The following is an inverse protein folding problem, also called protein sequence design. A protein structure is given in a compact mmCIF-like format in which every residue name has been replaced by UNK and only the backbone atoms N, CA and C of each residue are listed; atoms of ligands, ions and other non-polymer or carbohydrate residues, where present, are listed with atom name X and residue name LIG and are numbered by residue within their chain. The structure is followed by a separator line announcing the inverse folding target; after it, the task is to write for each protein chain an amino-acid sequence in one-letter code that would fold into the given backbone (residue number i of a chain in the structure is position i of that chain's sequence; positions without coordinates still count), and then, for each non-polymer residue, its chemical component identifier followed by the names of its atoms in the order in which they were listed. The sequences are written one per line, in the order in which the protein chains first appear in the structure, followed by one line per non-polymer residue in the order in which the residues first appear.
data_IF_204294137788
#
_entry.id   IF_204294137788
#
_cell.length_a   1.000
_cell.length_b   1.000
_cell.length_c   1.000
_cell.angle_alpha   90.00
_cell.angle_beta   90.00
_cell.angle_gamma   90.00
#
_symmetry.space_group_name_H-M   'P 1'
#
loop_
_entity.id
_entity.type
_entity.pdbx_description
1 polymer ?
#
# COMPACT_ATOMS: atom_id res chain seq x y z
N UNK A 1 11.01 -1.78 -9.70
CA UNK A 1 10.04 -2.16 -10.85
C UNK A 1 10.12 -2.52 -12.11
N UNK A 2 11.11 -2.19 -12.99
CA UNK A 2 10.61 -2.78 -14.36
C UNK A 2 11.29 -4.29 -14.26
N UNK A 3 12.69 -4.70 -13.35
CA UNK A 3 12.95 -5.78 -13.37
C UNK A 3 11.44 -7.13 -13.25
N UNK A 4 10.61 -6.82 -12.17
CA UNK A 4 9.49 -7.37 -11.75
C UNK A 4 8.51 -7.43 -12.98
N UNK A 5 8.24 -6.37 -14.02
CA UNK A 5 7.43 -6.61 -14.51
C UNK A 5 8.17 -7.16 -16.02
N UNK A 6 9.35 -7.08 -16.23
CA UNK A 6 9.65 -7.78 -17.02
C UNK A 6 10.11 -9.21 -17.04
N UNK A 7 9.99 -9.85 -16.25
CA UNK A 7 10.07 -11.41 -15.21
C UNK A 7 8.71 -11.87 -15.60
N UNK A 8 7.38 -10.63 -15.10
CA UNK A 8 6.51 -11.11 -15.27
C UNK A 8 5.54 -11.39 -16.62
N UNK A 9 6.39 -10.88 -17.92
CA UNK A 9 5.92 -10.62 -19.16
C UNK A 9 6.59 -12.30 -19.80
N UNK A 10 7.84 -12.17 -19.31
CA UNK A 10 8.50 -13.47 -19.68
C UNK A 10 7.68 -14.86 -19.59
N UNK A 11 7.33 -15.13 -18.04
CA UNK A 11 6.91 -16.21 -17.70
C UNK A 11 5.37 -15.79 -18.31
N UNK A 12 4.57 -15.21 -18.66
CA UNK A 12 3.58 -15.11 -19.11
C UNK A 12 3.79 -15.55 -20.81
N UNK A 13 4.21 -14.86 -21.11
CA UNK A 13 5.09 -15.53 -22.58
C UNK A 13 4.91 -16.53 -22.68
N UNK A 14 5.43 -17.39 -22.28
CA UNK A 14 6.04 -18.91 -22.15
C UNK A 14 5.15 -19.61 -21.09
N UNK A 15 4.08 -19.14 -21.21
CA UNK A 15 2.85 -19.74 -20.33
C UNK A 15 3.31 -20.81 -19.01
N UNK A 16 4.67 -19.97 -18.35
CA UNK A 16 5.28 -20.96 -17.24
C UNK A 16 4.24 -20.61 -16.14
N UNK A 17 3.77 -21.35 -15.23
CA UNK A 17 2.82 -21.28 -14.19
C UNK A 17 3.90 -20.89 -12.96
N UNK A 18 3.14 -19.99 -12.48
CA UNK A 18 3.80 -18.49 -11.15
C UNK A 18 2.77 -17.95 -10.23
N UNK A 19 3.29 -17.59 -9.53
CA UNK A 19 2.59 -16.57 -8.48
C UNK A 19 3.03 -15.44 -9.12
N UNK A 20 1.79 -14.74 -9.23
CA UNK A 20 1.75 -12.68 -9.32
C UNK A 20 1.28 -12.04 -8.50
N UNK A 21 1.78 -10.98 -7.98
CA UNK A 21 1.28 -9.93 -7.28
C UNK A 21 -0.03 -8.93 -7.91
N UNK A 22 -0.91 -9.22 -7.39
CA UNK A 22 -2.65 -8.96 -8.13
C UNK A 22 -2.68 -7.88 -7.16
N UNK A 23 -3.48 -6.72 -7.93
CA UNK A 23 -4.46 -5.63 -7.03
C UNK A 23 -5.02 -5.41 -7.63
N UNK A 24 -6.39 -5.88 -7.28
CA UNK A 24 -7.55 -5.66 -8.57
C UNK A 24 -8.28 -4.45 -8.66
N UNK A 25 -8.98 -4.17 -9.61
CA UNK A 25 -10.05 -2.77 -9.59
C UNK A 25 -10.24 -2.89 -8.47
N UNK A 26 -10.56 -1.74 -8.30
CA UNK A 26 -11.66 -1.07 -6.84
C UNK A 26 -13.52 -1.55 -7.01
N UNK A 27 -13.57 -1.61 -5.89
CA UNK A 27 -15.25 -2.03 -5.71
C UNK A 27 -15.87 -0.65 -6.30
N UNK A 28 -17.14 -0.86 -7.24
CA UNK A 28 -17.58 0.28 -7.67
C UNK A 28 -18.08 0.87 -6.56
N UNK A 29 -19.05 0.28 -5.60
CA UNK A 29 -19.50 0.32 -4.44
C UNK A 29 -18.40 1.75 -3.78
N UNK A 30 -17.42 0.86 -3.29
CA UNK A 30 -16.33 1.78 -2.53
C UNK A 30 -15.87 2.52 -3.68
N UNK A 31 -15.75 2.87 -4.29
CA UNK A 31 -15.54 4.02 -5.02
C UNK A 31 -16.46 5.21 -5.07
N UNK A 32 -18.05 4.57 -5.72
CA UNK A 32 -18.99 5.52 -5.24
C UNK A 32 -18.98 6.32 -3.54
N UNK A 33 -18.83 5.41 -2.88
CA UNK A 33 -18.53 6.00 -1.23
C UNK A 33 -17.45 7.04 -1.14
N UNK A 34 -16.67 6.89 -1.61
CA UNK A 34 -15.36 7.86 -1.34
C UNK A 34 -15.95 8.72 -2.68
N UNK A 35 -16.50 8.69 -3.55
CA UNK A 35 -16.92 9.87 -4.17
C UNK A 35 -17.75 11.12 -4.13
N UNK A 36 -18.76 10.18 -2.90
CA UNK A 36 -19.66 11.34 -2.09
C UNK A 36 -18.83 12.03 -1.08
N UNK A 37 -17.94 10.95 -0.37
CA UNK A 37 -16.94 11.58 0.51
C UNK A 37 -16.32 12.84 -0.06
N UNK A 38 -15.63 12.72 -1.28
CA UNK A 38 -14.69 13.92 -1.68
C UNK A 38 -15.93 15.28 -2.42
N UNK A 39 -16.73 14.69 -2.41
CA UNK A 39 -17.92 15.55 -3.42
C UNK A 39 -18.43 16.61 -1.96
N UNK A 40 -18.08 15.74 -0.26
CA UNK A 40 -18.57 16.58 0.81
C UNK A 40 -17.63 17.92 1.28
N UNK A 41 -16.55 17.55 0.50
CA UNK A 41 -15.05 18.91 0.50
C UNK A 41 -15.67 19.56 -0.56
N UNK A 42 -16.89 19.66 -1.11
CA UNK A 42 -16.78 20.86 -2.29
C UNK A 42 -15.86 20.82 -3.80
N UNK A 43 -15.84 19.16 -3.71
CA UNK A 43 -14.40 18.64 -4.90
C UNK A 43 -15.28 18.43 -6.08
N UNK A 44 -14.86 19.00 -7.32
CA UNK A 44 -15.78 18.17 -8.26
C UNK A 44 -14.97 17.15 -8.83
N UNK A 45 -15.99 15.89 -8.69
CA UNK A 45 -15.62 14.68 -8.68
C UNK A 45 -16.25 14.04 -10.38
N UNK A 46 -16.02 13.94 -11.27
CA UNK A 46 -15.83 12.92 -12.35
C UNK A 46 -16.59 11.49 -11.76
N UNK A 47 -16.34 10.93 -13.03
CA UNK A 47 -16.84 9.45 -12.82
C UNK A 47 -15.21 8.64 -11.99
N UNK A 48 -15.11 7.87 -10.88
CA UNK A 48 -13.76 7.24 -10.52
C UNK A 48 -13.62 6.27 -10.86
N UNK A 49 -14.08 5.80 -11.64
CA UNK A 49 -13.64 4.90 -12.28
C UNK A 49 -12.57 4.94 -13.53
N UNK A 50 -12.74 5.88 -13.97
CA UNK A 50 -11.74 6.41 -15.29
C UNK A 50 -10.15 6.99 -13.96
N UNK A 51 -9.58 6.52 -14.09
CA UNK A 51 -8.07 6.61 -13.61
C UNK A 51 -7.68 8.16 -13.88
N UNK A 52 -8.01 8.68 -14.93
CA UNK A 52 -7.57 10.36 -15.12
C UNK A 52 -8.45 11.77 -14.34
N UNK A 53 -9.63 10.92 -13.75
CA UNK A 53 -10.54 12.01 -13.13
C UNK A 53 -9.89 11.51 -11.60
N UNK A 54 -9.24 10.31 -10.95
CA UNK A 54 -8.68 10.19 -10.08
C UNK A 54 -7.59 10.74 -9.70
N UNK A 55 -6.78 11.08 -10.89
CA UNK A 55 -5.42 11.77 -10.83
C UNK A 55 -5.69 13.16 -10.56
N UNK A 56 -6.82 13.49 -11.28
CA UNK A 56 -7.15 15.05 -11.36
C UNK A 56 -7.78 15.43 -10.13
N UNK A 57 -8.43 14.65 -9.35
CA UNK A 57 -8.60 14.60 -8.03
C UNK A 57 -7.72 14.73 -6.94
N UNK A 58 -6.80 13.91 -7.12
CA UNK A 58 -5.92 13.85 -6.23
C UNK A 58 -4.55 15.09 -6.19
N UNK A 59 -4.53 15.61 -7.59
CA UNK A 59 -3.51 16.86 -8.07
C UNK A 59 -4.10 18.31 -7.26
N UNK A 60 -5.82 18.31 -7.68
CA UNK A 60 -6.47 19.18 -6.75
C UNK A 60 -6.84 19.60 -4.86
N UNK A 61 -6.66 18.33 -4.40
CA UNK A 61 -6.37 18.03 -3.12
C UNK A 61 -4.76 18.39 -2.92
N UNK A 62 -4.18 18.70 -3.37
CA UNK A 62 -2.53 18.40 -2.61
C UNK A 62 -2.01 19.73 -2.19
N UNK A 63 -1.57 20.01 -1.47
CA UNK A 63 -1.58 20.88 -0.25
C UNK A 63 -2.50 21.30 0.47
N UNK A 64 -3.71 20.94 0.62
CA UNK A 64 -4.76 20.86 1.37
C UNK A 64 -4.63 20.59 2.77
N UNK A 65 -5.44 21.09 3.93
CA UNK A 65 -5.89 20.92 5.35
C UNK A 65 -6.32 19.09 5.35
N UNK A 66 -7.21 19.16 4.54
CA UNK A 66 -8.17 17.61 4.11
C UNK A 66 -7.21 16.80 3.26
N UNK A 67 -6.47 17.25 3.00
CA UNK A 67 -5.41 15.92 1.81
C UNK A 67 -5.39 14.63 2.40
N UNK A 68 -5.10 14.72 3.72
CA UNK A 68 -4.28 13.57 4.39
C UNK A 68 -5.69 12.59 4.47
N UNK A 69 -7.00 13.37 5.33
CA UNK A 69 -8.38 12.75 5.22
C UNK A 69 -8.52 12.25 4.00
N UNK A 70 -8.96 13.08 3.11
CA UNK A 70 -8.95 11.90 1.36
C UNK A 70 -8.12 10.97 0.73
N UNK A 71 -6.81 11.08 0.98
CA UNK A 71 -6.09 9.92 0.46
C UNK A 71 -5.79 9.05 1.35
N UNK A 72 -5.97 9.10 2.98
CA UNK A 72 -6.79 7.75 3.81
C UNK A 72 -8.30 6.93 2.92
N UNK A 73 -9.30 8.27 2.94
CA UNK A 73 -10.14 7.30 2.34
C UNK A 73 -10.10 6.87 0.88
N UNK A 74 -9.41 7.09 0.26
CA UNK A 74 -9.35 6.63 -0.86
C UNK A 74 -8.21 5.44 -0.69
N UNK A 75 -7.55 5.46 -0.07
CA UNK A 75 -6.43 3.64 0.23
C UNK A 75 -7.96 2.53 0.83
N UNK A 76 -8.71 3.40 1.83
CA UNK A 76 -9.65 2.44 1.89
C UNK A 76 -10.75 2.16 1.12
N UNK A 77 -11.07 2.46 -0.03
CA UNK A 77 -12.29 2.06 -0.81
C UNK A 77 -10.91 1.58 -2.31
N UNK A 78 -9.49 1.45 -2.23
CA UNK A 78 -9.10 0.47 -2.71
C UNK A 78 -9.20 -1.23 -2.36
N UNK A 79 -8.84 -1.95 -3.14
CA UNK A 79 -8.71 -3.69 -2.62
C UNK A 79 -7.02 -3.61 -2.36
N UNK A 80 -6.98 -4.03 -1.30
CA UNK A 80 -6.05 -4.98 -0.87
C UNK A 80 -4.83 -6.17 -1.77
N UNK A 81 -3.39 -5.41 -1.79
CA UNK A 81 -2.86 -6.57 -3.21
C UNK A 81 -2.90 -7.59 -2.19
N UNK A 82 -2.86 -8.79 -3.03
CA UNK A 82 -2.40 -10.42 -2.94
C UNK A 82 -1.56 -11.27 -3.88
N UNK A 83 -1.44 -12.26 -3.52
CA UNK A 83 -0.54 -13.34 -4.34
C UNK A 83 -2.13 -13.57 -5.04
N UNK A 84 -1.81 -14.21 -6.24
CA UNK A 84 -2.28 -15.14 -7.22
C UNK A 84 -1.81 -15.90 -8.20
N UNK A 85 -2.41 -17.32 -8.48
CA UNK A 85 -2.01 -17.86 -9.86
C UNK A 85 -1.95 -17.09 -10.73
N UNK A 86 -2.86 -16.12 -11.44
CA UNK A 86 -3.47 -15.73 -12.51
C UNK A 86 -2.98 -13.96 -12.59
N UNK A 87 -2.59 -13.67 -14.09
CA UNK A 87 -1.78 -12.20 -13.84
C UNK A 87 -3.19 -11.24 -13.72
N UNK A 88 -3.75 -11.27 -12.87
CA UNK A 88 -4.91 -10.31 -12.82
C UNK A 88 -4.69 -8.25 -12.76
N UNK A 89 -3.54 -8.12 -13.04
CA UNK A 89 -3.11 -7.00 -12.86
C UNK A 89 -3.21 -6.37 -11.62
N UNK A 90 -2.20 -4.76 -11.75
CA UNK A 90 -2.08 -4.10 -10.52
C UNK A 90 -2.55 -2.62 -10.83
N UNK A 91 -3.57 -2.67 -10.21
CA UNK A 91 -4.26 -1.33 -10.02
C UNK A 91 -3.64 -0.13 -9.98
N UNK A 92 -3.04 0.03 -8.89
CA UNK A 92 -2.21 1.01 -8.13
C UNK A 92 -0.71 0.81 -8.25
N UNK A 93 -0.30 0.16 -9.52
CA UNK A 93 0.92 0.51 -10.38
C UNK A 93 0.58 0.82 -12.07
N UNK A 94 -0.87 0.78 -12.04
CA UNK A 94 -1.28 1.15 -13.34
C UNK A 94 -0.59 -0.33 -14.34
N UNK A 95 0.15 -1.36 -13.74
CA UNK A 95 0.97 -2.48 -14.79
C UNK A 95 -0.44 -3.74 -14.79
N UNK A 96 -0.13 -4.66 -16.40
CA UNK A 96 -0.81 -5.32 -16.90
C UNK A 96 -0.49 -6.70 -16.13
N UNK A 97 0.58 -7.32 -15.93
CA UNK A 97 1.34 -8.07 -15.28
C UNK A 97 2.31 -7.69 -14.26
N UNK A 98 2.09 -8.14 -12.79
CA UNK A 98 2.91 -7.54 -11.91
C UNK A 98 3.71 -9.21 -11.16
N UNK A 99 4.61 -9.19 -10.61
CA UNK A 99 5.00 -10.25 -9.85
C UNK A 99 6.11 -9.83 -9.28
N UNK A 100 6.51 -10.29 -7.99
CA UNK A 100 7.80 -10.12 -7.22
C UNK A 100 8.41 -10.68 -7.42
N UNK A 101 10.29 -10.55 -7.63
CA UNK A 101 11.23 -11.14 -8.00
C UNK A 101 13.04 -10.80 -7.43
N UNK A 102 12.45 -9.36 -6.98
CA UNK A 102 13.72 -8.92 -6.64
C UNK A 102 14.24 -8.95 -5.05
N UNK A 103 13.45 -9.77 -4.61
CA UNK A 103 13.78 -10.24 -2.67
C UNK A 103 14.15 -11.53 -2.47
N UNK A 104 14.53 -12.21 -3.11
CA UNK A 104 13.85 -14.10 -2.91
C UNK A 104 14.75 -13.99 -0.99
N UNK A 105 15.46 -13.55 -0.97
CA UNK A 105 15.63 -13.81 0.76
C UNK A 105 14.48 -13.19 1.73
N UNK A 106 14.20 -12.34 1.47
CA UNK A 106 13.11 -12.03 2.07
C UNK A 106 11.62 -12.72 2.29
N UNK A 107 11.42 -12.87 1.00
CA UNK A 107 10.16 -12.98 0.47
C UNK A 107 9.95 -14.31 -0.34
N UNK A 108 9.06 -15.37 0.61
CA UNK A 108 8.74 -16.67 -0.21
C UNK A 108 8.73 -16.57 -1.87
N UNK A 109 7.40 -15.27 -2.08
CA UNK A 109 6.74 -15.22 -3.60
C UNK A 109 8.03 -14.83 -4.56
N UNK A 110 9.00 -14.01 -4.37
CA UNK A 110 10.31 -14.07 -4.96
C UNK A 110 10.91 -15.47 -5.41
N UNK A 111 10.93 -16.18 -4.59
CA UNK A 111 11.86 -17.60 -4.40
C UNK A 111 10.67 -18.72 -5.60
N UNK A 112 9.87 -18.88 -5.29
CA UNK A 112 8.70 -19.35 -6.33
C UNK A 112 9.51 -18.68 -7.50
N UNK A 113 8.91 -17.53 -7.90
CA UNK A 113 9.24 -16.89 -9.74
C UNK A 113 10.96 -16.93 -9.58
N UNK A 114 11.62 -17.11 -9.06
CA UNK A 114 13.48 -17.35 -9.24
C UNK A 114 13.25 -18.83 -9.60
N UNK A 115 12.40 -20.22 -8.59
CA UNK A 115 12.59 -21.47 -9.19
C UNK A 115 12.13 -21.50 -10.87
N UNK A 116 11.00 -20.98 -11.08
CA UNK A 116 10.20 -21.14 -12.55
C UNK A 116 11.13 -20.51 -13.38
N UNK A 117 11.97 -19.96 -13.36
CA UNK A 117 12.51 -19.00 -13.91
C UNK A 117 13.34 -20.04 -14.51
N UNK A 118 14.19 -20.81 -13.37
CA UNK A 118 15.57 -21.85 -13.96
C UNK A 118 15.00 -23.31 -14.10
N UNK A 119 14.18 -23.38 -13.58
CA UNK A 119 13.93 -24.57 -14.15
C UNK A 119 12.45 -24.99 -14.82
N UNK A 120 12.24 -24.35 -16.06
CA UNK A 120 10.46 -24.49 -16.76
C UNK A 120 10.30 -25.79 -17.04
N UNK A 121 10.84 -26.31 -16.73
CA UNK A 121 10.31 -28.14 -18.03
C UNK A 121 10.73 -29.02 -17.15
N UNK A 122 10.48 -28.97 -15.64
CA UNK A 122 10.57 -30.14 -14.85
C UNK A 122 10.25 -31.26 -15.51
N UNK A 123 10.56 -32.38 -16.03
CA UNK A 123 10.57 -33.58 -16.64
C UNK A 123 11.04 -34.40 -15.31
N UNK A 124 11.42 -34.22 -14.83
CA UNK A 124 11.38 -35.15 -13.56
C UNK A 124 11.17 -35.06 -12.24
N UNK A 125 10.83 -33.82 -11.67
CA UNK A 125 10.84 -33.24 -10.44
C UNK A 125 9.46 -32.81 -10.46
N UNK A 126 8.09 -33.31 -9.74
CA UNK A 126 7.13 -32.83 -9.33
C UNK A 126 6.41 -31.23 -10.75
N UNK A 127 5.47 -31.55 -11.59
CA UNK A 127 4.56 -30.16 -11.68
C UNK A 127 4.25 -29.89 -10.37
N UNK A 128 4.63 -28.48 -10.36
CA UNK A 128 3.93 -27.51 -9.39
C UNK A 128 2.36 -27.47 -10.08
N UNK A 129 1.76 -28.22 -9.72
CA UNK A 129 0.39 -27.78 -10.14
C UNK A 129 -0.13 -26.87 -9.63
N UNK A 130 -1.26 -26.24 -10.36
CA UNK A 130 -2.04 -24.95 -10.02
C UNK A 130 -2.63 -24.76 -9.16
N UNK A 131 -2.83 -26.07 -8.67
CA UNK A 131 -3.60 -26.19 -7.21
C UNK A 131 -2.39 -25.92 -6.48
N UNK A 132 -1.51 -26.55 -6.18
CA UNK A 132 -0.38 -25.91 -5.38
C UNK A 132 0.29 -24.67 -5.62
N UNK A 133 0.00 -23.75 -6.81
CA UNK A 133 0.44 -22.62 -6.98
C UNK A 133 -0.57 -21.84 -5.97
N UNK A 134 -2.07 -22.04 -6.13
CA UNK A 134 -3.16 -21.16 -5.48
C UNK A 134 -2.97 -21.59 -4.10
N UNK A 135 -2.57 -22.63 -3.34
CA UNK A 135 -2.18 -22.94 -2.10
C UNK A 135 -1.62 -21.89 -1.40
N UNK A 136 0.03 -22.15 -2.35
CA UNK A 136 0.68 -21.37 -1.80
C UNK A 136 0.58 -19.76 -1.62
N UNK A 137 -0.07 -19.25 -2.79
CA UNK A 137 -0.33 -17.85 -2.83
C UNK A 137 -1.57 -17.06 -2.47
N UNK A 138 -2.54 -18.10 -1.13
CA UNK A 138 -2.91 -17.97 -0.32
C UNK A 138 -2.54 -17.84 0.96
N UNK A 139 -1.47 -19.05 1.21
CA UNK A 139 -0.58 -19.14 2.66
C UNK A 139 -0.07 -17.75 2.23
N UNK A 140 0.90 -17.39 1.35
CA UNK A 140 1.86 -16.09 1.33
C UNK A 140 0.79 -14.67 1.62
N UNK A 141 0.00 -14.87 1.10
CA UNK A 141 -1.11 -13.70 1.43
C UNK A 141 -1.45 -13.39 2.68
N UNK A 142 -1.92 -14.50 3.44
CA UNK A 142 -2.12 -14.72 4.55
C UNK A 142 -1.15 -13.82 5.40
N UNK A 143 0.19 -14.87 5.14
CA UNK A 143 1.33 -14.53 6.39
C UNK A 143 1.71 -13.04 5.68
N UNK A 144 1.60 -12.41 4.85
CA UNK A 144 2.09 -11.19 4.82
C UNK A 144 0.93 -10.01 5.57
N UNK A 145 -0.09 -10.66 5.70
CA UNK A 145 -1.17 -9.52 6.39
C UNK A 145 -0.81 -9.80 7.89
N UNK A 146 -0.91 -11.12 8.25
CA UNK A 146 -0.33 -11.24 10.11
C UNK A 146 1.03 -10.31 9.88
N UNK A 147 2.46 -10.54 9.35
CA UNK A 147 3.27 -9.79 9.58
C UNK A 147 3.55 -8.21 9.38
N UNK A 148 2.86 -7.76 8.50
CA UNK A 148 2.05 -6.32 8.22
C UNK A 148 0.96 -5.92 9.49
N UNK A 149 0.60 -6.70 10.44
CA UNK A 149 -0.77 -6.46 11.79
C UNK A 149 0.03 -6.36 12.80
N UNK A 150 1.13 -7.85 13.06
CA UNK A 150 2.04 -7.48 13.99
C UNK A 150 3.39 -6.15 13.89
N UNK A 151 3.53 -6.24 12.94
CA UNK A 151 4.29 -4.98 12.77
C UNK A 151 3.53 -3.35 13.23
N UNK A 152 2.39 -3.63 13.26
CA UNK A 152 1.81 -2.55 13.43
C UNK A 152 1.35 -2.30 14.82
N UNK A 153 1.44 -3.32 15.35
CA UNK A 153 0.75 -3.78 17.42
C UNK A 153 2.44 -2.94 17.66
N UNK A 154 3.27 -3.97 17.25
CA UNK A 154 4.98 -3.71 17.54
C UNK A 154 5.16 -2.23 17.97
N UNK A 155 4.55 -1.78 16.45
CA UNK A 155 5.01 0.00 16.73
C UNK A 155 4.11 0.53 17.90
N UNK A 156 2.54 0.41 17.95
CA UNK A 156 2.12 0.39 18.74
C UNK A 156 2.02 0.25 20.36
N UNK A 157 2.66 -0.35 20.62
CA UNK A 157 3.26 -1.14 22.37
C UNK A 157 4.42 0.10 22.47
N UNK A 158 5.21 -0.08 20.94
CA UNK A 158 6.53 1.11 21.14
C UNK A 158 6.11 2.82 21.59
N UNK A 159 5.37 3.08 20.68
CA UNK A 159 4.56 4.19 21.13
C UNK A 159 3.60 4.61 22.45
N UNK A 160 3.32 3.47 23.09
CA UNK A 160 2.93 3.59 24.79
C UNK A 160 3.48 3.68 25.63
N UNK A 161 5.14 2.62 24.99
CA UNK A 161 6.36 2.16 26.14
C UNK A 161 6.89 3.86 26.34
N UNK A 162 7.42 4.37 25.04
CA UNK A 162 7.79 6.16 24.98
C UNK A 162 6.83 6.94 25.87
N UNK A 163 5.43 7.10 25.51
CA UNK A 163 4.72 7.96 26.22
C UNK A 163 4.36 7.51 27.60
N UNK A 164 4.21 6.55 27.82
CA UNK A 164 4.74 6.28 29.47
C UNK A 164 5.65 6.79 29.73
N UNK A 165 7.36 6.84 29.64
CA UNK A 165 8.76 7.60 29.89
C UNK A 165 8.24 8.77 30.16
N UNK A 166 7.51 9.05 29.54
CA UNK A 166 7.64 10.98 28.84
C UNK A 166 6.38 11.19 29.70
N UNK A 167 5.08 10.39 30.58
CA UNK A 167 4.47 10.99 31.94
C UNK A 167 5.43 10.67 33.14
N UNK A 168 6.29 9.82 33.48
CA UNK A 168 6.70 9.86 34.42
C UNK A 168 8.28 10.80 34.87
N UNK A 169 8.37 11.29 33.45
CA UNK A 169 9.43 12.39 33.08
C UNK A 169 8.54 13.74 33.65
N UNK A 170 9.12 14.43 34.50
CA UNK A 170 8.02 16.15 35.40
C UNK A 170 8.94 16.83 34.39
N UNK A 171 9.54 16.61 33.34
CA UNK A 171 9.73 17.80 32.08
C UNK A 171 9.77 16.82 30.56
N UNK A 172 8.44 16.57 30.37
CA UNK A 172 7.69 16.17 29.12
C UNK A 172 8.54 17.05 27.63
N UNK A 173 8.96 16.17 27.25
CA UNK A 173 9.78 16.72 25.82
C UNK A 173 8.94 16.90 25.07
N UNK A 174 8.44 18.52 24.72
CA UNK A 174 7.48 19.52 24.11
C UNK A 174 8.17 18.64 22.60
N UNK A 175 7.60 18.46 21.73
CA UNK A 175 8.07 18.28 20.49
C UNK A 175 7.34 19.70 19.79
N UNK A 176 8.04 20.70 19.86
CA UNK A 176 7.56 22.09 18.46
C UNK A 176 7.15 21.42 17.56
N UNK A 177 6.26 20.94 17.02
CA UNK A 177 5.93 21.09 15.70
C UNK A 177 5.00 22.46 15.05
N UNK A 178 6.32 22.70 13.95
CA UNK A 178 6.41 23.69 13.63
C UNK A 178 5.01 24.60 13.29
N UNK A 179 4.80 25.03 14.04
CA UNK A 179 3.76 26.44 14.36
C UNK A 179 4.16 27.97 14.41
N UNK A 180 4.84 28.42 14.05
CA UNK A 180 5.42 29.70 14.69
C UNK A 180 4.32 30.30 14.22
N UNK A 181 3.02 30.32 15.16
CA UNK A 181 2.59 31.84 15.43
C UNK A 181 3.49 32.70 15.90
N UNK A 182 4.02 33.61 15.16
CA UNK A 182 4.27 35.20 15.85
C UNK A 182 3.11 35.48 17.12
N UNK A 183 3.48 34.66 18.16
CA UNK A 183 3.23 35.85 18.97
C UNK A 183 4.01 37.01 19.27
N UNK A 184 4.31 38.46 18.89
CA UNK A 184 4.71 39.19 19.85
C UNK A 184 4.41 39.91 21.12
N UNK A 185 5.32 39.68 21.97
CA UNK A 185 5.43 40.03 23.39
C UNK A 185 4.42 41.38 23.38
N UNK A 186 3.58 41.59 24.09
CA UNK A 186 2.96 42.84 24.59
C UNK A 186 3.59 43.63 25.08
N UNK A 187 4.26 44.68 24.32
CA UNK A 187 5.26 45.91 25.40
C UNK A 187 4.60 46.42 26.58
N UNK A 188 5.02 45.99 27.35
CA UNK A 188 4.49 46.85 28.82
C UNK A 188 5.14 48.29 29.10
N UNK A 189 4.11 49.12 29.03
CA UNK A 189 4.51 50.11 29.42
C UNK A 189 3.79 50.73 30.53
N UNK A 190 4.46 51.05 31.54
CA UNK A 190 4.14 51.25 32.89
C UNK A 190 3.50 52.67 32.84
N UNK A 191 3.02 53.17 33.73
CA UNK A 191 2.42 54.55 33.53
C UNK A 191 3.38 55.81 34.57
N UNK A 192 4.32 56.57 34.21
CA UNK A 192 4.17 58.23 34.81
C UNK A 192 4.04 58.80 33.81
#
# INVERSE_FOLDING_TARGET
LAANEAVARELKKRAIPTIYRVHENPDLEKLAEYREFALSFNYKVGDLTHRPELQRLLAAITGKPEEQALKVALLKSLKRARYAPQPLGHYGLAKANYLHFTSPIRRYADLVVHRALVNPNRKHRSRIDMSQIASIAEHISLTERIAADAETESAEMKKLEFFQRQLDRRNPQIFWWNYRMRLSPASSMSPR
#
